data_IF_873888108597
#
_entry.id   IF_873888108597
#
_cell.length_a   1.000
_cell.length_b   1.000
_cell.length_c   1.000
_cell.angle_alpha   90.00
_cell.angle_beta   90.00
_cell.angle_gamma   90.00
#
_symmetry.space_group_name_H-M   'P 1'
#
loop_
_entity.id
_entity.type
_entity.pdbx_description
1 polymer ?
#
# COMPACT_ATOMS: atom_id res chain seq x y z
N UNK A 1 3.43 -20.07 -2.66
CA UNK A 1 2.60 -20.05 -2.25
C UNK A 1 1.77 -21.28 -3.35
N UNK A 2 0.55 -21.46 -2.37
CA UNK A 2 -0.58 -22.76 -3.39
C UNK A 2 -1.58 -21.64 -3.24
N UNK A 3 -2.28 -21.78 -4.35
CA UNK A 3 -3.56 -21.23 -4.73
C UNK A 3 -4.29 -22.46 -4.68
N UNK A 4 -5.61 -22.82 -3.98
CA UNK A 4 -6.59 -24.32 -4.43
C UNK A 4 -7.66 -24.26 -4.46
N UNK A 5 -8.47 -24.05 -5.63
CA UNK A 5 -9.75 -23.97 -5.81
C UNK A 5 -10.10 -25.32 -5.47
N UNK A 6 -11.40 -25.40 -5.02
CA UNK A 6 -12.33 -26.77 -4.71
C UNK A 6 -13.60 -26.56 -5.82
N UNK A 7 -13.62 -27.10 -6.59
CA UNK A 7 -15.10 -27.44 -7.25
C UNK A 7 -16.01 -27.80 -6.89
N UNK A 8 -17.21 -27.33 -6.50
CA UNK A 8 -18.51 -28.14 -6.46
C UNK A 8 -18.45 -29.65 -6.40
N UNK A 9 -18.08 -30.05 -7.18
CA UNK A 9 -17.91 -31.83 -7.17
C UNK A 9 -16.69 -32.21 -6.32
N UNK A 10 -16.22 -31.05 -5.44
CA UNK A 10 -15.38 -32.05 -4.91
C UNK A 10 -13.81 -32.32 -5.32
N UNK A 11 -13.96 -31.90 -6.66
CA UNK A 11 -12.43 -31.57 -7.28
C UNK A 11 -11.68 -30.24 -7.06
N UNK A 12 -10.32 -30.60 -7.36
CA UNK A 12 -9.23 -29.43 -7.02
C UNK A 12 -8.82 -28.99 -7.85
N UNK A 13 -8.44 -27.69 -8.46
CA UNK A 13 -7.87 -26.81 -8.91
C UNK A 13 -6.40 -26.79 -7.76
N UNK A 14 -5.17 -26.74 -8.16
CA UNK A 14 -3.68 -25.83 -8.01
C UNK A 14 -3.40 -25.76 -7.98
N UNK A 15 -2.70 -24.07 -8.24
CA UNK A 15 -1.75 -23.23 -9.04
C UNK A 15 -0.65 -22.58 -8.03
N UNK A 16 0.77 -22.63 -8.80
CA UNK A 16 1.41 -21.98 -8.03
C UNK A 16 1.88 -20.41 -8.06
N UNK A 17 1.20 -19.55 -6.71
CA UNK A 17 1.26 -18.13 -7.13
C UNK A 17 2.15 -17.19 -6.02
N UNK A 18 2.52 -16.21 -6.11
CA UNK A 18 3.23 -15.29 -5.35
C UNK A 18 2.60 -14.45 -4.63
N UNK A 19 2.81 -14.43 -3.85
CA UNK A 19 1.93 -13.46 -2.59
C UNK A 19 2.30 -12.38 -2.69
N UNK A 20 1.46 -11.04 -3.02
CA UNK A 20 1.76 -10.09 -2.95
C UNK A 20 1.68 -9.06 -1.53
N UNK A 21 0.52 -9.16 -0.72
CA UNK A 21 -0.04 -8.90 0.34
C UNK A 21 -0.67 -9.72 0.89
N UNK A 22 -0.48 -9.60 2.04
CA UNK A 22 -1.72 -10.18 3.29
C UNK A 22 -1.97 -9.23 4.48
N UNK A 23 -3.31 -9.70 4.59
CA UNK A 23 -3.69 -8.56 5.97
C UNK A 23 -4.95 -10.30 6.67
N UNK A 24 -5.51 -9.19 7.78
CA UNK A 24 -6.33 -9.71 8.65
C UNK A 24 -7.64 -10.60 7.85
N UNK A 25 -8.34 -9.85 7.06
CA UNK A 25 -9.10 -10.28 5.87
C UNK A 25 -9.07 -10.01 4.29
N UNK A 26 -7.97 -9.95 4.22
CA UNK A 26 -7.69 -10.05 2.26
C UNK A 26 -6.76 -10.07 2.41
N UNK A 27 -6.52 -11.66 0.93
CA UNK A 27 -5.00 -11.62 0.72
C UNK A 27 -4.87 -11.66 -1.09
N UNK A 28 -3.89 -10.86 -1.28
CA UNK A 28 -3.76 -10.67 -3.03
C UNK A 28 -2.29 -11.34 -3.43
N UNK A 29 -2.49 -11.99 -4.19
CA UNK A 29 -1.31 -12.67 -5.09
C UNK A 29 -1.45 -12.66 -6.08
N UNK A 30 -0.11 -13.00 -7.08
CA UNK A 30 -0.30 -12.84 -8.45
C UNK A 30 0.37 -14.58 -9.16
N UNK A 31 -0.15 -14.88 -10.35
CA UNK A 31 0.36 -15.66 -11.14
C UNK A 31 -0.31 -15.84 -12.32
N UNK A 32 0.85 -16.80 -13.38
CA UNK A 32 0.19 -16.60 -14.79
C UNK A 32 -0.22 -17.73 -14.95
N UNK A 33 -1.52 -17.42 -15.90
CA UNK A 33 -2.51 -18.59 -16.51
C UNK A 33 -1.67 -19.05 -17.55
N UNK A 34 -1.26 -20.49 -17.18
CA UNK A 34 -0.80 -21.33 -18.36
C UNK A 34 -1.77 -22.62 -18.48
N UNK A 35 -2.38 -23.63 -19.29
CA UNK A 35 -2.31 -22.88 -20.68
C UNK A 35 -3.20 -21.93 -20.87
N UNK A 36 -3.10 -21.02 -21.94
CA UNK A 36 -3.52 -20.33 -22.33
C UNK A 36 -5.41 -20.35 -22.76
N UNK A 37 -6.18 -19.67 -22.88
CA UNK A 37 -8.02 -20.40 -23.09
C UNK A 37 -8.52 -18.59 -23.87
N UNK A 38 -9.43 -19.43 -24.41
CA UNK A 38 -10.67 -18.16 -24.70
C UNK A 38 -12.02 -18.49 -23.85
N UNK A 39 -12.54 -17.28 -23.53
CA UNK A 39 -14.13 -17.40 -23.44
C UNK A 39 -14.83 -16.05 -24.41
N UNK A 40 -15.84 -16.72 -24.95
CA UNK A 40 -16.44 -16.28 -25.54
C UNK A 40 -17.96 -16.64 -25.96
N UNK A 41 -18.54 -15.62 -25.67
CA UNK A 41 -20.22 -15.67 -25.73
C UNK A 41 -21.18 -14.45 -26.29
N UNK A 42 -22.24 -14.32 -26.82
CA UNK A 42 -23.21 -13.52 -27.32
C UNK A 42 -22.70 -12.26 -26.45
N UNK A 43 -21.87 -11.03 -26.62
CA UNK A 43 -21.10 -9.45 -26.46
C UNK A 43 -20.10 -9.88 -26.01
N UNK A 44 -19.32 -10.67 -25.78
CA UNK A 44 -17.96 -10.85 -25.48
C UNK A 44 -17.03 -11.93 -26.03
N UNK A 45 -15.95 -11.49 -26.62
CA UNK A 45 -14.17 -12.33 -26.66
C UNK A 45 -13.24 -12.10 -26.13
N UNK A 46 -12.77 -12.96 -25.20
CA UNK A 46 -11.91 -12.68 -24.02
C UNK A 46 -10.21 -13.77 -24.47
N UNK A 47 -9.46 -13.25 -24.75
CA UNK A 47 -8.65 -14.44 -24.88
C UNK A 47 -7.60 -13.98 -23.67
N UNK A 48 -6.79 -14.91 -22.84
CA UNK A 48 -5.65 -15.05 -22.23
C UNK A 48 -4.62 -15.51 -22.44
N UNK A 49 -3.57 -14.92 -22.75
CA UNK A 49 -2.56 -15.64 -23.76
C UNK A 49 -1.16 -15.79 -22.14
N UNK A 50 -0.04 -16.33 -22.65
CA UNK A 50 1.30 -16.32 -21.84
C UNK A 50 1.62 -14.64 -21.67
N UNK A 51 1.30 -13.64 -21.88
CA UNK A 51 1.84 -12.54 -22.02
C UNK A 51 0.74 -11.95 -21.12
N UNK A 52 -0.73 -12.36 -19.94
CA UNK A 52 -0.87 -11.64 -19.27
C UNK A 52 -0.88 -12.52 -18.05
N UNK A 53 -1.32 -11.76 -16.83
CA UNK A 53 -0.43 -12.08 -15.52
C UNK A 53 -2.12 -11.95 -15.19
N UNK A 54 -2.52 -12.81 -13.84
CA UNK A 54 -3.09 -12.50 -13.12
C UNK A 54 -2.89 -11.86 -11.97
N UNK A 55 -3.60 -11.12 -11.36
CA UNK A 55 -4.30 -10.43 -9.73
C UNK A 55 -5.52 -10.61 -9.37
N UNK A 56 -4.94 -11.92 -8.08
CA UNK A 56 -6.25 -12.46 -7.56
C UNK A 56 -6.24 -11.67 -6.53
N UNK A 57 -7.60 -11.58 -5.98
CA UNK A 57 -7.98 -10.34 -4.44
C UNK A 57 -9.03 -11.85 -3.70
N UNK A 58 -8.60 -11.96 -2.62
CA UNK A 58 -9.13 -13.13 -1.80
C UNK A 58 -10.06 -12.43 -0.47
N UNK A 59 -11.09 -12.48 -0.57
CA UNK A 59 -11.59 -11.89 0.97
C UNK A 59 -12.07 -13.34 1.80
N UNK A 60 -11.65 -13.16 3.17
CA UNK A 60 -12.11 -13.80 4.40
C UNK A 60 -13.42 -13.72 4.70
N UNK A 61 -14.01 -12.75 4.22
CA UNK A 61 -15.23 -11.97 5.09
C UNK A 61 -16.21 -11.76 3.65
N UNK A 62 -16.13 -11.93 2.40
CA UNK A 62 -16.64 -11.54 1.52
C UNK A 62 -17.05 -13.26 0.72
N UNK A 63 -18.27 -12.94 -0.23
CA UNK A 63 -18.98 -14.30 -0.85
C UNK A 63 -18.65 -14.54 -2.26
N UNK A 64 -17.48 -13.66 -2.47
CA UNK A 64 -16.32 -14.03 -3.81
C UNK A 64 -14.80 -14.02 -3.56
N UNK A 65 -14.23 -14.37 -4.55
CA UNK A 65 -13.00 -13.45 -5.24
C UNK A 65 -13.18 -13.02 -6.19
N UNK A 66 -12.00 -12.60 -6.35
CA UNK A 66 -11.63 -11.26 -7.97
C UNK A 66 -10.31 -12.02 -8.85
N UNK A 67 -10.32 -12.54 -9.88
CA UNK A 67 -9.03 -12.36 -10.83
C UNK A 67 -9.00 -11.40 -11.23
N UNK A 68 -8.65 -10.71 -11.77
CA UNK A 68 -7.83 -9.18 -12.78
C UNK A 68 -6.68 -10.05 -13.89
N UNK A 69 -7.41 -10.01 -14.63
CA UNK A 69 -6.20 -10.20 -15.57
C UNK A 69 -5.94 -9.11 -16.14
N UNK A 70 -4.47 -8.69 -16.22
CA UNK A 70 -3.25 -7.41 -17.07
C UNK A 70 -2.92 -7.92 -18.22
N UNK A 71 -2.94 -7.24 -19.67
CA UNK A 71 -1.68 -7.17 -20.41
C UNK A 71 -0.28 -6.61 -20.01
N UNK A 72 0.83 -6.94 -20.96
CA UNK A 72 1.78 -6.43 -20.84
C UNK A 72 2.13 -4.84 -20.58
N UNK A 73 1.04 -3.96 -21.04
CA UNK A 73 1.03 -2.76 -20.62
C UNK A 73 0.46 -2.12 -19.37
N UNK A 74 0.44 -3.43 -18.66
CA UNK A 74 -0.57 -3.29 -16.81
C UNK A 74 -1.98 -2.63 -17.06
N UNK A 75 -2.56 -2.99 -18.75
CA UNK A 75 -4.06 -2.37 -18.64
C UNK A 75 -5.02 -3.65 -18.77
N UNK A 76 -6.32 -3.80 -17.73
CA UNK A 76 -6.91 -4.15 -17.59
C UNK A 76 -7.27 -5.13 -18.71
N UNK A 77 -7.30 -6.15 -18.74
CA UNK A 77 -7.96 -7.03 -19.68
C UNK A 77 -9.84 -7.48 -19.47
N UNK A 78 -9.71 -7.89 -18.38
CA UNK A 78 -11.05 -8.13 -18.12
C UNK A 78 -11.40 -8.42 -16.18
N UNK A 79 -11.93 -8.89 -15.54
CA UNK A 79 -11.90 -9.00 -14.32
C UNK A 79 -12.95 -10.60 -14.23
N UNK A 80 -12.60 -10.98 -13.34
CA UNK A 80 -13.63 -12.22 -13.26
C UNK A 80 -13.72 -13.08 -11.76
N UNK A 81 -15.15 -12.60 -11.46
CA UNK A 81 -15.28 -12.88 -10.01
C UNK A 81 -15.81 -14.46 -10.06
N UNK A 82 -15.01 -15.03 -8.75
CA UNK A 82 -15.88 -16.49 -8.43
C UNK A 82 -16.75 -15.96 -7.22
N UNK A 83 -18.04 -16.72 -7.19
CA UNK A 83 -18.59 -16.86 -6.35
C UNK A 83 -18.31 -18.05 -5.75
N UNK A 84 -18.05 -17.87 -4.28
CA UNK A 84 -16.92 -18.50 -3.32
C UNK A 84 -18.16 -18.59 -1.96
N UNK A 85 -17.84 -19.94 -1.40
CA UNK A 85 -18.11 -20.30 -0.10
C UNK A 85 -16.72 -20.11 0.68
N UNK A 86 -16.52 -21.11 1.71
CA UNK A 86 -15.59 -20.59 2.97
C UNK A 86 -13.79 -20.53 2.01
N UNK A 87 -13.52 -19.29 2.70
CA UNK A 87 -11.88 -18.71 2.15
C UNK A 87 -10.81 -18.80 3.27
N UNK A 88 -9.77 -19.62 2.74
CA UNK A 88 -9.32 -19.52 4.44
C UNK A 88 -7.55 -20.03 3.66
N UNK A 89 -6.47 -19.42 4.59
CA UNK A 89 -5.25 -19.27 4.30
C UNK A 89 -4.62 -20.46 5.29
N UNK A 90 -3.90 -21.28 5.30
CA UNK A 90 -3.64 -22.21 6.33
C UNK A 90 -1.81 -23.01 5.81
N UNK A 91 -0.82 -23.29 6.14
CA UNK A 91 0.13 -24.01 5.81
C UNK A 91 0.35 -23.62 4.43
N UNK A 92 0.76 -21.90 4.24
CA UNK A 92 0.90 -21.84 2.58
C UNK A 92 -0.05 -21.85 1.44
N UNK A 93 -1.31 -22.43 2.10
CA UNK A 93 -2.12 -23.04 0.98
C UNK A 93 -3.15 -22.24 0.89
N UNK A 94 -3.31 -20.99 0.24
CA UNK A 94 -4.81 -20.35 0.04
C UNK A 94 -5.99 -20.96 -0.68
N UNK A 95 -7.02 -21.76 -0.19
CA UNK A 95 -8.26 -22.53 -0.01
C UNK A 95 -9.68 -21.69 -0.59
N UNK A 96 -10.37 -21.94 -1.03
CA UNK A 96 -12.02 -21.76 -1.73
C UNK A 96 -12.59 -22.59 -2.12
N UNK A 97 -13.96 -22.33 -1.98
CA UNK A 97 -14.85 -23.46 -2.46
C UNK A 97 -15.48 -22.87 -3.20
N UNK A 98 -15.69 -23.36 -4.73
CA UNK A 98 -16.11 -22.63 -5.91
C UNK A 98 -17.36 -22.61 -6.04
N UNK A 99 -18.93 -21.75 -6.09
CA UNK A 99 -20.19 -22.11 -6.20
C UNK A 99 -20.30 -21.84 -7.79
N UNK A 100 -19.61 -22.40 -8.67
CA UNK A 100 -20.46 -22.60 -9.65
C UNK A 100 -20.55 -21.03 -10.55
N UNK A 101 -21.29 -20.17 -9.73
CA UNK A 101 -21.73 -19.15 -10.78
C UNK A 101 -20.33 -18.62 -10.69
N UNK A 102 -20.46 -17.67 -12.02
CA UNK A 102 -19.29 -16.32 -11.64
C UNK A 102 -19.66 -15.04 -12.34
N UNK A 103 -19.12 -14.14 -12.25
CA UNK A 103 -19.45 -12.71 -12.77
C UNK A 103 -18.00 -12.33 -13.76
N UNK A 104 -18.06 -11.76 -14.86
CA UNK A 104 -17.64 -11.23 -15.88
C UNK A 104 -17.45 -9.98 -15.91
N UNK A 105 -16.59 -9.09 -15.72
CA UNK A 105 -16.26 -7.76 -16.11
C UNK A 105 -15.40 -7.20 -16.71
N UNK A 106 -16.14 -6.58 -17.98
CA UNK A 106 -15.60 -5.78 -19.06
C UNK A 106 -14.65 -4.26 -18.95
N UNK A 107 -13.56 -3.84 -19.50
CA UNK A 107 -12.91 -2.98 -19.31
C UNK A 107 -13.68 -1.56 -18.99
N UNK A 108 -15.30 -2.00 -20.36
CA UNK A 108 -15.70 -0.63 -20.37
C UNK A 108 -17.37 -1.16 -19.33
N UNK A 109 -17.13 -1.71 -18.35
CA UNK A 109 -18.19 -2.09 -17.30
C UNK A 109 -19.16 -2.46 -17.24
N UNK A 110 -19.58 -3.48 -18.40
CA UNK A 110 -20.46 -4.66 -18.92
C UNK A 110 -20.21 -5.69 -17.77
N UNK A 111 -21.24 -6.45 -17.89
CA UNK A 111 -21.16 -7.43 -16.42
C UNK A 111 -22.20 -8.41 -17.28
N UNK A 112 -21.15 -9.77 -16.71
CA UNK A 112 -21.77 -11.28 -17.43
C UNK A 112 -21.91 -11.94 -16.78
N UNK A 113 -22.64 -12.78 -16.14
CA UNK A 113 -23.36 -13.14 -15.47
C UNK A 113 -22.82 -14.82 -15.95
N UNK A 114 -21.87 -15.79 -15.89
CA UNK A 114 -22.16 -17.01 -16.22
C UNK A 114 -21.89 -17.98 -15.52
N UNK A 115 -22.62 -19.35 -16.30
CA UNK A 115 -22.33 -20.70 -15.82
C UNK A 115 -23.83 -20.85 -14.89
N UNK A 116 -24.64 -20.02 -15.42
CA UNK A 116 -25.82 -21.01 -14.68
C UNK A 116 -26.97 -21.90 -15.24
N UNK A 117 -26.40 -22.65 -16.60
CA UNK A 117 -26.88 -23.25 -17.28
C UNK A 117 -26.01 -24.88 -16.39
N UNK A 118 -24.97 -24.62 -15.39
CA UNK A 118 -24.41 -25.81 -14.58
C UNK A 118 -24.94 -25.96 -13.75
N UNK A 119 -25.98 -25.23 -13.22
CA UNK A 119 -26.61 -25.01 -11.98
C UNK A 119 -27.60 -26.52 -11.88
N UNK A 120 -28.03 -27.24 -10.54
CA UNK A 120 -29.07 -28.38 -10.16
C UNK A 120 -30.05 -28.48 -10.66
N UNK A 121 -29.93 -26.79 -10.01
CA UNK A 121 -31.68 -26.15 -9.81
C UNK A 121 -31.46 -24.26 -10.00
N UNK A 122 -32.48 -23.50 -10.50
CA UNK A 122 -32.76 -22.14 -10.61
C UNK A 122 -31.71 -21.74 -9.27
N UNK A 123 -30.75 -20.83 -10.33
CA UNK A 123 -29.90 -19.55 -9.21
C UNK A 123 -30.62 -19.17 -8.26
N UNK A 124 -31.75 -18.94 -8.28
CA UNK A 124 -32.55 -18.45 -6.99
C UNK A 124 -33.30 -19.37 -5.78
N UNK A 125 -33.07 -20.80 -5.92
CA UNK A 125 -32.94 -22.00 -5.18
C UNK A 125 -31.83 -22.35 -4.92
N UNK A 126 -30.83 -22.28 -5.53
CA UNK A 126 -29.35 -22.93 -5.31
C UNK A 126 -28.53 -22.18 -4.20
N UNK A 127 -28.02 -23.24 -3.42
CA UNK A 127 -27.72 -22.98 -1.84
C UNK A 127 -28.58 -22.23 -1.21
N UNK A 128 -29.91 -22.64 -0.82
CA UNK A 128 -30.59 -21.14 -0.20
C UNK A 128 -31.05 -20.10 -0.91
N UNK A 129 -30.05 -20.03 -2.00
CA UNK A 129 -30.16 -18.22 -2.58
C UNK A 129 -29.22 -17.68 -2.00
N UNK A 130 -28.00 -18.13 -1.44
CA UNK A 130 -26.42 -17.61 -0.99
C UNK A 130 -26.01 -17.18 -1.82
N UNK A 131 -26.30 -18.08 -3.18
CA UNK A 131 -25.40 -17.43 -4.53
C UNK A 131 -25.86 -16.45 -5.12
N UNK A 132 -27.36 -16.06 -5.67
CA UNK A 132 -27.74 -15.32 -6.00
C UNK A 132 -27.61 -13.88 -5.14
N UNK A 133 -27.62 -14.01 -3.37
CA UNK A 133 -27.25 -12.83 -2.70
C UNK A 133 -25.91 -12.38 -2.91
N UNK A 134 -25.51 -13.42 -2.98
CA UNK A 134 -23.52 -13.09 -3.39
C UNK A 134 -22.86 -12.77 -4.84
N UNK A 135 -23.64 -13.39 -5.86
CA UNK A 135 -24.07 -12.50 -7.15
C UNK A 135 -24.21 -10.81 -7.20
N UNK A 136 -25.48 -10.72 -6.67
CA UNK A 136 -26.20 -9.53 -6.23
C UNK A 136 -24.92 -8.55 -5.75
N UNK A 137 -24.38 -9.05 -4.67
CA UNK A 137 -23.32 -8.19 -3.93
C UNK A 137 -21.83 -8.11 -4.71
N UNK A 138 -21.88 -8.87 -5.43
CA UNK A 138 -20.68 -8.62 -7.10
C UNK A 138 -21.41 -7.51 -7.51
N UNK A 139 -22.42 -7.39 -8.00
CA UNK A 139 -22.87 -6.32 -8.82
C UNK A 139 -23.33 -4.77 -7.79
N UNK A 140 -23.26 -4.96 -6.70
CA UNK A 140 -23.23 -3.65 -6.15
C UNK A 140 -21.60 -3.29 -6.17
N UNK A 141 -20.51 -3.91 -5.74
CA UNK A 141 -19.28 -4.06 -5.11
C UNK A 141 -18.21 -3.38 -6.69
N UNK A 142 -18.45 -4.22 -7.44
CA UNK A 142 -17.34 -4.58 -9.17
C UNK A 142 -16.82 -3.35 -9.18
N UNK A 143 -18.05 -1.76 -9.57
CA UNK A 143 -16.88 -0.96 -10.22
C UNK A 143 -15.69 -0.44 -9.48
N UNK A 144 -16.19 -0.48 -7.97
CA UNK A 144 -15.14 0.25 -6.72
C UNK A 144 -13.73 -1.18 -6.87
N UNK A 145 -13.93 -2.12 -7.24
CA UNK A 145 -13.39 -3.04 -6.47
C UNK A 145 -12.67 -3.69 -8.17
N UNK A 146 -12.79 -3.26 -8.94
CA UNK A 146 -12.40 -3.32 -10.74
C UNK A 146 -11.71 -2.10 -11.43
N UNK A 147 -12.16 -0.81 -10.75
CA UNK A 147 -11.70 0.46 -11.37
C UNK A 147 -11.11 1.68 -10.30
N UNK A 148 -11.59 1.26 -9.25
CA UNK A 148 -10.33 2.04 -8.70
C UNK A 148 -9.57 2.45 -8.04
N UNK A 149 -8.79 3.31 -7.70
CA UNK A 149 -7.12 3.43 -8.14
C UNK A 149 -6.84 3.47 -6.37
N UNK A 150 -5.75 2.77 -6.47
CA UNK A 150 -5.29 2.85 -4.91
C UNK A 150 -5.03 4.22 -4.36
N UNK A 151 -5.20 4.76 -2.92
CA UNK A 151 -5.65 5.92 -2.43
C UNK A 151 -4.12 5.86 -1.75
N UNK A 152 -3.22 6.84 -1.56
CA UNK A 152 -1.89 6.66 -1.29
C UNK A 152 -2.19 8.38 -0.52
N UNK A 153 -2.06 7.79 1.00
CA UNK A 153 -1.90 9.21 1.84
C UNK A 153 -0.62 9.62 2.42
N UNK A 154 0.10 10.79 1.93
CA UNK A 154 0.76 11.18 3.30
C UNK A 154 0.14 11.07 4.50
N UNK A 155 1.17 11.48 5.21
CA UNK A 155 0.58 11.25 7.20
C UNK A 155 0.62 12.95 7.98
N UNK A 156 1.53 13.53 7.38
CA UNK A 156 1.65 14.48 8.06
C UNK A 156 1.79 15.58 7.86
N UNK A 157 0.34 16.66 8.24
CA UNK A 157 -0.25 17.62 7.49
C UNK A 157 -1.01 17.28 6.29
N UNK A 158 -1.40 15.94 6.53
CA UNK A 158 -2.31 15.67 5.22
C UNK A 158 -3.92 14.77 5.97
N UNK A 159 -3.53 13.71 6.76
CA UNK A 159 -4.66 12.87 7.36
C UNK A 159 -4.35 13.16 9.00
N UNK A 160 -2.99 13.39 9.74
CA UNK A 160 -2.43 13.01 10.83
C UNK A 160 -1.81 15.02 11.37
N UNK A 161 -2.63 15.57 11.85
CA UNK A 161 -2.79 17.32 12.05
C UNK A 161 -1.67 17.87 13.22
N UNK A 162 -1.10 17.87 12.72
CA UNK A 162 -0.15 18.54 14.20
C UNK A 162 0.46 17.83 15.59
N UNK A 163 0.72 16.52 14.82
CA UNK A 163 1.65 15.14 15.19
C UNK A 163 0.23 14.61 16.59
N UNK A 164 -0.86 15.07 15.90
CA UNK A 164 -2.40 14.22 16.67
C UNK A 164 -2.32 12.87 16.12
N UNK A 165 -2.99 12.14 16.73
CA UNK A 165 -3.53 10.55 16.18
C UNK A 165 -4.69 11.11 15.15
N UNK A 166 -4.70 10.70 14.05
CA UNK A 166 -5.79 10.83 13.02
C UNK A 166 -7.15 10.86 13.47
N UNK A 167 -8.07 11.31 13.09
CA UNK A 167 -9.64 11.78 13.83
C UNK A 167 -10.25 11.00 13.09
N UNK A 168 -11.26 10.72 14.46
CA UNK A 168 -12.41 9.29 13.92
C UNK A 168 -12.99 9.49 12.89
N UNK A 169 -13.52 11.04 12.12
CA UNK A 169 -14.08 11.42 11.35
C UNK A 169 -13.24 10.77 9.84
N UNK A 170 -12.01 10.94 10.10
CA UNK A 170 -10.72 10.45 8.76
C UNK A 170 -11.20 8.95 9.04
N UNK A 171 -10.93 8.54 10.14
CA UNK A 171 -10.27 6.83 10.38
C UNK A 171 -11.80 6.48 9.88
N UNK A 172 -12.90 6.71 10.15
CA UNK A 172 -14.22 5.73 9.78
C UNK A 172 -14.51 6.19 8.19
N UNK A 173 -14.40 7.13 8.25
CA UNK A 173 -14.44 7.46 6.24
C UNK A 173 -13.48 6.37 5.52
N UNK A 174 -12.11 6.44 5.87
CA UNK A 174 -10.57 5.55 5.26
C UNK A 174 -11.59 4.15 5.71
N UNK A 175 -11.86 4.02 6.86
CA UNK A 175 -12.31 2.15 6.96
C UNK A 175 -13.50 2.26 6.05
N UNK A 176 -14.49 2.84 5.65
CA UNK A 176 -15.74 2.51 4.82
C UNK A 176 -15.15 2.24 3.53
N UNK A 177 -14.50 3.45 2.79
CA UNK A 177 -13.26 2.95 1.67
C UNK A 177 -12.70 1.85 1.58
N UNK A 178 -12.11 1.45 2.49
CA UNK A 178 -11.12 0.48 2.39
C UNK A 178 -12.45 -1.21 2.82
N UNK A 179 -13.37 -0.95 3.44
CA UNK A 179 -14.41 -2.20 3.25
C UNK A 179 -15.04 -1.89 1.45
N UNK A 180 -15.06 -0.45 1.16
CA UNK A 180 -15.44 -1.03 -0.34
C UNK A 180 -14.47 -1.11 -1.45
N UNK A 181 -13.46 -1.90 -0.84
CA UNK A 181 -12.51 -2.33 -1.51
C UNK A 181 -11.72 -1.66 -2.25
N UNK A 182 -11.31 -0.36 -1.92
CA UNK A 182 -10.04 0.27 -1.82
C UNK A 182 -9.07 0.13 -1.65
N UNK A 183 -7.71 -0.03 -2.46
CA UNK A 183 -6.46 -0.33 -1.60
C UNK A 183 -6.06 1.22 -0.99
N UNK A 184 -5.61 1.09 0.56
CA UNK A 184 -5.63 2.41 1.27
C UNK A 184 -3.66 2.16 1.52
N UNK A 185 -2.76 3.15 1.27
CA UNK A 185 -1.46 3.27 1.60
C UNK A 185 -0.86 4.39 1.91
N UNK A 186 -0.33 4.10 3.07
CA UNK A 186 0.33 5.58 3.44
C UNK A 186 1.50 5.74 3.20
N UNK A 187 2.63 7.09 2.59
CA UNK A 187 3.93 6.98 2.55
C UNK A 187 4.30 8.40 3.59
N UNK A 188 4.86 7.81 4.00
CA UNK A 188 5.67 8.82 5.27
C UNK A 188 6.77 9.14 5.44
N UNK A 189 7.13 10.16 5.57
CA UNK A 189 8.92 10.55 6.00
C UNK A 189 9.36 9.91 6.93
N UNK A 190 8.37 9.42 7.84
CA UNK A 190 8.39 8.93 9.26
C UNK A 190 8.96 7.22 9.33
N UNK A 191 9.28 6.53 9.67
CA UNK A 191 9.76 5.18 10.12
C UNK A 191 8.66 4.21 10.24
N UNK A 192 8.19 3.54 10.02
CA UNK A 192 7.11 2.50 10.00
C UNK A 192 6.78 2.59 11.43
N UNK A 193 7.66 2.37 12.39
CA UNK A 193 7.01 2.13 14.04
C UNK A 193 6.89 3.66 14.29
N UNK A 194 7.38 4.41 13.51
CA UNK A 194 6.72 6.16 14.60
C UNK A 194 5.24 6.67 13.61
N UNK A 195 4.70 5.50 12.81
CA UNK A 195 3.47 5.59 11.80
C UNK A 195 2.44 5.41 12.95
N UNK A 196 2.57 3.84 14.15
CA UNK A 196 1.49 3.62 14.28
C UNK A 196 1.10 4.32 15.07
N UNK A 197 1.74 5.43 16.17
CA UNK A 197 1.30 5.78 17.65
C UNK A 197 -0.16 7.07 17.05
N UNK A 198 -0.07 7.68 15.72
CA UNK A 198 -0.97 8.28 14.99
C UNK A 198 -2.19 7.76 14.51
N UNK A 199 -1.90 6.08 13.93
CA UNK A 199 -2.83 5.20 13.42
C UNK A 199 -3.76 4.97 14.19
N UNK A 200 -4.89 4.21 13.72
CA UNK A 200 -5.70 3.17 14.96
C UNK A 200 -5.51 2.03 14.69
N UNK A 201 -5.24 1.29 15.15
CA UNK A 201 -4.76 -0.53 15.25
C UNK A 201 -5.40 -1.11 13.55
N UNK A 202 -6.60 -0.80 13.37
CA UNK A 202 -7.12 -1.57 11.97
C UNK A 202 -5.98 -1.22 10.99
N UNK A 203 -5.36 0.30 10.44
CA UNK A 203 -4.73 0.79 10.03
C UNK A 203 -3.10 0.52 9.94
N UNK A 204 -2.69 -0.11 10.81
CA UNK A 204 -1.20 -0.84 11.32
C UNK A 204 -1.29 -1.88 10.35
N UNK A 205 -2.17 -2.67 9.78
CA UNK A 205 -1.70 -3.46 8.68
C UNK A 205 -2.04 -3.06 7.39
N UNK A 206 -2.67 -1.86 7.31
CA UNK A 206 -1.89 -1.08 6.13
C UNK A 206 -0.87 -1.42 5.17
N UNK A 207 -0.92 -1.54 3.82
CA UNK A 207 0.75 -1.39 3.25
C UNK A 207 1.74 0.13 3.13
N UNK A 208 2.86 0.51 3.84
CA UNK A 208 2.86 1.45 3.60
C UNK A 208 4.46 1.50 3.07
N UNK A 209 4.94 3.24 3.53
CA UNK A 209 6.20 3.76 2.53
C UNK A 209 6.60 4.15 3.77
N UNK A 210 7.64 3.99 4.06
CA UNK A 210 8.15 5.18 5.15
C UNK A 210 9.39 5.81 5.05
N UNK A 211 10.16 6.51 6.16
CA UNK A 211 10.95 6.95 5.47
C UNK A 211 11.24 7.49 4.14
N UNK A 212 10.99 8.12 4.02
CA UNK A 212 10.36 8.52 2.28
C UNK A 212 11.19 7.41 1.27
N UNK A 213 11.17 6.09 1.40
CA UNK A 213 10.60 5.12 0.69
C UNK A 213 12.08 4.03 0.92
N UNK A 214 12.78 4.58 2.30
CA UNK A 214 14.06 3.83 2.67
C UNK A 214 12.71 2.34 3.41
N UNK A 215 11.88 2.68 3.87
CA UNK A 215 11.10 1.35 4.06
C UNK A 215 9.86 0.96 3.54
N UNK A 216 9.75 -0.18 3.69
CA UNK A 216 8.33 -0.81 2.95
C UNK A 216 7.70 -1.98 3.84
N UNK A 217 6.55 -1.61 4.28
CA UNK A 217 5.71 -2.72 4.97
C UNK A 217 4.88 -3.08 4.21
N UNK A 218 4.84 -4.79 4.26
CA UNK A 218 3.27 -5.61 3.16
C UNK A 218 3.19 -6.29 4.26
N UNK A 219 2.25 -6.33 4.60
CA UNK A 219 1.80 -7.19 5.94
C UNK A 219 2.51 -7.06 6.76
N UNK A 220 2.91 -8.19 7.45
CA UNK A 220 3.64 -8.13 9.02
C UNK A 220 5.55 -7.99 8.35
N UNK A 221 6.10 -8.18 7.13
CA UNK A 221 6.78 -8.10 6.69
C UNK A 221 7.28 -6.31 6.45
N UNK A 222 8.61 -6.45 7.00
CA UNK A 222 9.33 -4.75 6.78
C UNK A 222 10.77 -4.70 6.25
N UNK A 223 10.91 -4.59 4.78
CA UNK A 223 12.02 -4.72 4.01
C UNK A 223 12.61 -2.83 4.32
N UNK A 224 13.74 -3.19 3.71
CA UNK A 224 14.58 -1.52 4.28
C UNK A 224 15.65 -1.11 3.32
N UNK A 225 15.80 0.15 2.82
CA UNK A 225 16.59 0.16 2.01
C UNK A 225 18.17 0.82 2.47
N UNK A 226 19.08 -0.21 3.04
CA UNK A 226 20.18 1.28 3.51
C UNK A 226 20.69 1.41 2.80
N UNK A 227 22.02 2.70 3.89
CA UNK A 227 22.81 3.06 2.77
C UNK A 227 23.88 2.67 1.79
N UNK A 228 24.22 3.10 1.13
CA UNK A 228 25.93 2.49 0.27
C UNK A 228 26.88 2.53 0.61
N UNK A 229 27.01 3.91 1.98
CA UNK A 229 28.32 5.05 2.07
C UNK A 229 28.06 4.97 3.40
N UNK A 230 27.95 3.83 4.06
CA UNK A 230 27.93 3.73 5.63
C UNK A 230 29.27 3.98 6.55
N UNK A 231 30.70 3.76 5.73
CA UNK A 231 32.20 3.51 6.10
C UNK A 231 31.88 5.33 6.32
N UNK A 232 31.29 5.96 4.81
CA UNK A 232 32.04 7.61 4.81
C UNK A 232 30.88 8.14 6.16
N UNK A 233 29.55 8.02 6.05
CA UNK A 233 28.67 8.36 6.93
C UNK A 233 29.52 8.15 8.58
N UNK A 234 29.88 7.01 8.92
CA UNK A 234 30.69 6.61 10.28
C UNK A 234 31.49 7.44 10.39
N UNK A 235 32.46 7.67 9.63
CA UNK A 235 33.61 8.67 9.43
C UNK A 235 33.06 10.11 9.89
N UNK A 236 32.42 10.87 8.84
CA UNK A 236 31.54 11.87 9.68
C UNK A 236 31.02 11.91 10.96
N UNK A 237 30.31 11.21 11.18
CA UNK A 237 29.82 11.25 12.90
C UNK A 237 30.58 11.15 13.93
N UNK A 238 31.40 10.07 13.73
CA UNK A 238 32.87 10.27 14.58
C UNK A 238 33.90 11.28 14.50
N UNK A 239 34.42 11.69 13.52
CA UNK A 239 35.20 13.05 13.11
C UNK A 239 34.61 14.20 13.95
N UNK A 240 33.47 14.42 13.68
CA UNK A 240 32.57 15.29 14.50
C UNK A 240 31.78 15.80 15.59
N UNK A 241 31.86 14.51 16.04
CA UNK A 241 31.50 14.16 17.39
C UNK A 241 29.54 14.36 17.07
N UNK A 242 28.89 13.67 16.16
CA UNK A 242 27.84 14.31 15.48
C UNK A 242 26.65 13.84 16.49
N UNK A 243 25.75 14.40 17.26
CA UNK A 243 24.75 13.73 17.46
C UNK A 243 23.85 13.15 16.33
N UNK A 244 22.62 11.97 16.35
CA UNK A 244 22.42 11.28 15.81
C UNK A 244 20.73 10.64 16.12
N UNK A 245 20.11 10.32 15.37
CA UNK A 245 18.93 9.33 15.30
C UNK A 245 19.16 8.56 14.19
N UNK A 246 19.15 7.33 14.13
CA UNK A 246 19.17 6.23 13.24
C UNK A 246 18.29 5.02 13.63
N UNK A 247 17.40 4.91 12.38
CA UNK A 247 16.82 3.54 11.90
C UNK A 247 17.50 2.72 11.34
N UNK A 248 16.80 1.51 11.86
CA UNK A 248 16.95 0.16 10.80
C UNK A 248 15.56 -0.34 10.81
N UNK A 249 15.36 -1.45 10.57
CA UNK A 249 14.26 -2.43 10.16
C UNK A 249 12.63 -1.61 11.52
N UNK A 250 13.53 -1.97 12.56
CA UNK A 250 12.50 -1.43 13.42
C UNK A 250 12.95 -0.90 15.04
N UNK A 251 14.40 -1.18 15.41
CA UNK A 251 15.02 -0.48 16.24
C UNK A 251 15.31 0.48 15.73
N UNK A 252 16.07 1.40 16.55
CA UNK A 252 16.78 3.05 16.62
C UNK A 252 17.93 2.94 17.29
N UNK A 253 19.04 4.15 17.25
CA UNK A 253 19.88 4.30 18.09
C UNK A 253 19.37 6.14 18.38
N UNK A 254 19.99 6.52 19.65
CA UNK A 254 19.78 7.84 19.93
C UNK A 254 20.91 8.46 20.35
N UNK A 255 21.33 9.54 19.91
CA UNK A 255 22.43 9.75 20.75
C UNK A 255 22.72 11.24 21.21
N UNK A 256 21.34 11.67 20.49
CA UNK A 256 21.37 13.61 20.80
C UNK A 256 20.55 13.57 22.02
N UNK A 257 20.32 15.66 22.19
CA UNK A 257 19.86 15.52 23.69
C UNK A 257 18.13 14.97 24.17
N UNK A 258 18.31 14.08 24.92
CA UNK A 258 16.02 14.08 25.06
C UNK A 258 15.38 14.99 25.83
N UNK A 259 16.54 16.63 25.70
CA UNK A 259 15.09 17.74 25.47
C UNK A 259 14.74 17.80 24.16
N UNK A 260 15.43 17.38 22.92
CA UNK A 260 14.95 17.40 21.58
C UNK A 260 13.92 17.48 21.76
N UNK A 261 12.86 18.26 20.74
CA UNK A 261 11.08 17.83 20.68
C UNK A 261 10.97 16.82 19.99
N UNK A 262 12.15 16.10 18.74
CA UNK A 262 11.99 14.81 18.16
C UNK A 262 11.97 13.72 19.31
N UNK A 263 12.92 14.12 20.62
CA UNK A 263 12.69 12.84 21.26
C UNK A 263 11.42 12.01 22.14
N UNK A 264 10.88 12.97 21.91
CA UNK A 264 9.19 12.20 22.45
C UNK A 264 8.45 11.55 21.30
N UNK A 265 8.86 11.97 20.01
CA UNK A 265 7.97 11.51 18.98
C UNK A 265 8.66 10.21 18.97
N UNK A 266 10.34 9.85 18.77
CA UNK A 266 10.35 8.64 18.93
C UNK A 266 9.59 7.51 19.01
N UNK A 267 9.16 6.36 18.83
CA UNK A 267 8.50 5.16 19.22
C UNK A 267 8.00 5.56 20.45
N UNK A 268 7.21 6.22 20.52
CA UNK A 268 6.37 6.82 21.39
C UNK A 268 5.38 5.87 22.27
N UNK A 269 4.88 5.06 21.93
CA UNK A 269 4.54 3.44 22.50
C UNK A 269 5.18 2.53 22.76
N UNK A 270 6.40 2.73 22.47
CA UNK A 270 7.80 1.49 23.53
C UNK A 270 7.49 0.56 22.65
N UNK A 271 7.47 0.80 20.98
CA UNK A 271 7.28 -0.78 20.50
C UNK A 271 8.97 -0.96 20.17
N UNK A 272 10.25 -0.46 20.50
CA UNK A 272 11.14 -0.57 19.97
C UNK A 272 12.06 -0.90 21.17
N UNK A 273 13.03 -1.76 20.49
CA UNK A 273 14.00 -1.28 21.78
C UNK A 273 15.55 0.03 21.01
N UNK A 274 16.07 0.66 21.88
CA UNK A 274 16.95 1.85 21.57
C UNK A 274 18.26 1.52 21.85
N UNK A 275 19.16 1.49 20.81
CA UNK A 275 20.58 1.08 21.08
C UNK A 275 21.45 2.40 21.47
N UNK A 276 22.38 2.51 21.74
CA UNK A 276 23.58 3.57 21.82
C UNK A 276 24.09 3.73 21.03
N UNK A 277 24.10 2.91 19.98
CA UNK A 277 25.04 3.04 18.70
C UNK A 277 24.47 2.60 17.67
N UNK A 278 24.18 3.09 16.53
CA UNK A 278 24.32 2.28 14.96
C UNK A 278 24.68 1.24 14.89
N UNK A 279 26.12 1.05 15.14
CA UNK A 279 27.13 -0.14 14.53
C UNK A 279 26.06 -1.44 15.23
N UNK A 280 25.35 -1.33 16.29
CA UNK A 280 24.52 -2.19 17.16
C UNK A 280 23.07 -2.63 16.09
N UNK A 281 22.76 -1.53 15.69
CA UNK A 281 21.59 -2.22 14.33
C UNK A 281 22.03 -2.74 12.89
N UNK A 282 21.18 -3.61 12.26
CA UNK A 282 21.06 -4.93 11.79
C UNK A 282 21.45 -4.16 10.34
N UNK A 283 21.32 -2.67 10.10
CA UNK A 283 21.39 -1.91 8.89
C UNK A 283 21.16 -0.42 9.60
N UNK A 284 21.88 0.49 8.87
CA UNK A 284 21.90 1.84 8.78
C UNK A 284 20.44 2.01 7.59
N UNK A 285 19.16 2.29 8.10
CA UNK A 285 18.34 2.34 6.93
C UNK A 285 17.78 4.26 6.48
N UNK A 286 17.87 5.04 7.97
CA UNK A 286 17.64 6.01 7.86
C UNK A 286 18.56 6.91 9.26
N UNK A 287 18.65 8.27 8.60
CA UNK A 287 19.83 9.21 9.93
C UNK A 287 19.24 10.30 9.83
N UNK A 288 18.85 11.29 10.85
CA UNK A 288 18.69 12.12 11.23
C UNK A 288 20.14 13.29 12.46
N UNK A 289 20.73 13.76 11.28
CA UNK A 289 22.14 14.62 12.11
C UNK A 289 21.60 15.63 12.64
N UNK A 290 22.19 16.25 14.14
CA UNK A 290 21.84 17.55 14.54
C UNK A 290 23.17 18.46 14.73
N UNK A 291 22.82 19.04 14.19
CA UNK A 291 23.73 20.59 14.69
C UNK A 291 24.45 20.28 13.74
N UNK A 292 25.04 19.86 12.50
CA UNK A 292 25.30 19.47 11.34
C UNK A 292 25.96 21.05 10.90
N UNK A 293 27.68 20.79 11.37
CA UNK A 293 28.23 21.98 10.66
C UNK A 293 28.22 22.47 8.84
N UNK A 294 28.48 23.23 8.42
CA UNK A 294 28.30 23.66 7.00
C UNK A 294 29.50 22.46 6.04
N UNK A 295 30.54 22.34 6.88
CA UNK A 295 31.53 21.88 5.95
C UNK A 295 31.53 20.02 6.08
N UNK A 296 30.14 19.19 7.23
CA UNK A 296 29.68 18.20 7.37
C UNK A 296 28.82 18.07 6.24
N UNK A 297 27.79 19.35 5.94
CA UNK A 297 26.99 19.19 5.04
C UNK A 297 27.11 19.18 3.45
N UNK A 298 28.29 20.01 3.62
CA UNK A 298 29.31 19.83 2.06
C UNK A 298 30.09 18.62 1.84
N UNK A 299 29.97 18.10 2.42
CA UNK A 299 30.65 16.18 2.24
C UNK A 299 29.33 15.74 2.04
N UNK A 300 28.37 15.87 3.09
CA UNK A 300 27.13 14.70 2.68
C UNK A 300 26.50 15.13 1.02
N UNK A 301 26.82 15.95 0.71
CA UNK A 301 26.46 16.67 -0.43
C UNK A 301 27.23 15.57 -1.79
N UNK A 302 27.97 15.31 -1.48
CA UNK A 302 28.56 14.81 -2.35
C UNK A 302 28.69 13.02 -2.54
N UNK A 303 27.51 12.53 -1.51
CA UNK A 303 27.75 11.33 -1.16
C UNK A 303 26.81 10.58 -1.92
N UNK A 304 26.60 9.27 -2.66
CA UNK A 304 25.28 8.91 -2.78
C UNK A 304 23.99 8.62 -1.89
N UNK A 305 23.79 9.55 -1.55
CA UNK A 305 22.39 9.92 -0.14
C UNK A 305 21.32 10.75 -0.58
N UNK A 306 20.21 11.25 -0.30
CA UNK A 306 19.15 12.95 -0.10
C UNK A 306 19.14 13.23 1.33
N UNK A 307 19.22 14.28 0.86
CA UNK A 307 19.54 15.00 2.00
C UNK A 307 17.68 15.87 2.34
N UNK A 308 17.10 15.98 3.11
CA UNK A 308 16.32 17.06 3.42
C UNK A 308 16.58 18.06 4.57
N UNK A 309 17.16 19.35 4.77
CA UNK A 309 17.24 20.30 5.49
C UNK A 309 15.93 20.85 6.75
N UNK A 310 16.04 20.47 7.88
CA UNK A 310 14.80 21.06 8.47
C UNK A 310 15.19 22.38 9.42
N UNK A 311 15.64 23.26 8.64
CA UNK A 311 16.49 24.86 8.98
C UNK A 311 16.22 25.13 10.81
N UNK A 312 14.95 25.12 10.73
CA UNK A 312 13.99 25.66 11.77
C UNK A 312 14.91 24.70 12.93
N UNK A 313 14.80 23.57 13.23
CA UNK A 313 15.17 22.61 14.26
C UNK A 313 16.38 21.94 13.84
N UNK A 314 17.42 22.62 13.33
CA UNK A 314 19.00 22.36 12.82
C UNK A 314 18.94 20.86 12.83
N UNK A 315 17.93 20.59 11.98
CA UNK A 315 17.83 18.87 11.73
C UNK A 315 18.49 18.59 10.48
N UNK A 316 19.29 17.47 9.86
CA UNK A 316 19.12 17.09 8.55
C UNK A 316 18.47 15.47 8.36
N UNK A 317 17.88 15.69 8.04
CA UNK A 317 17.00 14.23 7.24
C UNK A 317 17.41 13.61 6.21
N UNK A 318 18.39 12.57 6.41
CA UNK A 318 18.70 11.81 5.27
C UNK A 318 18.97 9.79 5.24
N UNK A 319 18.58 9.96 4.03
CA UNK A 319 17.88 8.64 3.36
C UNK A 319 19.14 8.27 2.41
N UNK A 320 19.46 7.05 2.15
CA UNK A 320 20.10 6.44 0.59
C UNK A 320 19.65 7.12 -0.59
N UNK A 321 21.08 6.98 -1.44
CA UNK A 321 20.37 7.20 -2.79
C UNK A 321 18.85 6.98 -3.43
N UNK A 322 18.08 7.72 -3.96
CA UNK A 322 17.11 7.10 -4.30
C UNK A 322 16.15 7.23 -3.83
N UNK A 323 16.09 6.74 -2.27
CA UNK A 323 15.15 6.93 -1.22
C UNK A 323 14.19 8.01 -1.49
N UNK A 324 12.58 8.21 -2.28
CA UNK A 324 11.81 8.51 -2.26
C UNK A 324 10.22 8.10 -2.06
N UNK A 325 9.19 8.94 -1.70
CA UNK A 325 8.18 8.22 -1.44
C UNK A 325 7.33 7.31 -2.55
N UNK A 326 7.99 8.34 -3.91
CA UNK A 326 7.63 7.39 -5.32
C UNK A 326 8.16 6.11 -5.48
N UNK A 327 9.82 6.19 -5.66
CA UNK A 327 10.67 5.18 -5.36
C UNK A 327 10.10 3.79 -4.23
N UNK A 328 9.72 4.27 -3.26
CA UNK A 328 8.68 3.06 -2.34
C UNK A 328 7.84 2.68 -2.69
N UNK A 329 6.69 3.24 -4.00
CA UNK A 329 5.66 3.37 -4.21
C UNK A 329 5.89 2.33 -5.85
N UNK A 330 7.16 2.73 -5.87
CA UNK A 330 7.60 1.63 -7.55
C UNK A 330 7.85 -0.17 -6.36
N UNK A 331 8.54 0.22 -6.22
CA UNK A 331 9.02 -1.57 -5.14
C UNK A 331 7.52 -1.74 -4.71
N UNK A 332 6.43 -1.54 -4.08
CA UNK A 332 5.15 -1.94 -4.18
C UNK A 332 4.31 -2.28 -5.52
N UNK A 333 4.93 -2.13 -6.44
CA UNK A 333 4.21 -2.62 -8.16
C UNK A 333 3.97 -0.91 -8.51
N UNK A 334 3.16 -0.38 -7.85
CA UNK A 334 2.59 0.85 -8.50
C UNK A 334 3.03 1.62 -9.51
N UNK A 335 2.13 2.08 -10.85
CA UNK A 335 2.64 2.56 -11.92
C UNK A 335 2.66 4.03 -11.84
N UNK A 336 2.79 4.66 -12.79
CA UNK A 336 2.54 5.99 -12.84
C UNK A 336 1.06 6.32 -13.23
N UNK A 337 0.50 7.26 -13.08
CA UNK A 337 -1.02 7.17 -13.51
C UNK A 337 -2.42 6.22 -13.10
N UNK A 338 -1.79 5.30 -12.28
CA UNK A 338 -2.65 4.29 -11.02
C UNK A 338 -3.07 4.81 -9.80
N UNK A 339 -2.55 5.75 -9.29
CA UNK A 339 -2.71 5.53 -8.17
C UNK A 339 -3.03 7.46 -8.29
N UNK A 340 -4.51 8.01 -6.56
CA UNK A 340 -4.93 8.92 -6.66
C UNK A 340 -3.89 9.78 -5.24
N UNK A 341 -2.92 10.29 -5.37
CA UNK A 341 -2.01 11.23 -4.37
C UNK A 341 -2.92 12.02 -3.37
N UNK A 342 -2.56 11.79 -2.15
CA UNK A 342 -3.34 13.28 -1.02
C UNK A 342 -1.67 13.52 -0.13
N UNK A 343 -1.75 14.81 -0.28
CA UNK A 343 -0.17 15.14 0.63
C UNK A 343 -0.33 16.69 0.72
N UNK A 344 0.67 17.37 1.61
CA UNK A 344 0.39 18.73 1.86
C UNK A 344 2.00 19.63 1.53
N UNK A 345 2.93 18.68 1.43
CA UNK A 345 4.54 18.97 1.06
C UNK A 345 5.17 19.25 -0.12
N UNK A 346 6.46 19.59 0.02
CA UNK A 346 7.19 19.99 -1.34
C UNK A 346 8.18 18.58 -1.50
N UNK A 347 8.49 17.49 -0.67
CA UNK A 347 9.32 16.42 -0.48
C UNK A 347 7.85 15.62 -1.54
N UNK A 348 7.08 15.84 -0.83
CA UNK A 348 5.96 14.64 -2.27
C UNK A 348 5.70 14.92 -3.73
N UNK A 349 6.25 16.01 -4.28
CA UNK A 349 6.28 16.17 -5.69
C UNK A 349 6.56 15.45 -6.67
N UNK A 350 7.64 14.47 -6.29
CA UNK A 350 7.98 13.20 -6.77
C UNK A 350 6.79 11.97 -7.19
N UNK A 351 5.95 12.11 -6.15
CA UNK A 351 4.97 11.33 -6.16
C UNK A 351 3.68 11.99 -6.83
N UNK A 352 3.55 12.70 -6.86
CA UNK A 352 2.28 13.71 -7.28
C UNK A 352 2.37 13.69 -9.10
N UNK A 353 3.87 13.85 -9.21
CA UNK A 353 3.62 13.86 -10.68
C UNK A 353 3.43 13.25 -11.31
N UNK A 354 3.68 11.43 -10.70
CA UNK A 354 3.01 10.37 -10.94
C UNK A 354 1.72 10.05 -10.82
N UNK A 355 1.07 10.32 -9.66
CA UNK A 355 -0.19 10.29 -9.36
C UNK A 355 -0.98 10.75 -10.56
N UNK A 356 -2.03 9.49 -10.90
CA UNK A 356 -2.80 10.37 -11.59
C UNK A 356 -4.07 11.16 -11.09
N UNK A 357 -4.41 11.62 -10.22
CA UNK A 357 -4.76 13.04 -9.42
C UNK A 357 -4.11 13.13 -8.04
N UNK A 358 -3.41 14.28 -8.33
CA UNK A 358 -2.54 14.64 -7.35
C UNK A 358 -4.11 15.58 -6.12
N UNK A 359 -3.74 15.37 -4.85
CA UNK A 359 -4.78 15.89 -4.02
C UNK A 359 -3.82 16.48 -3.32
N UNK A 360 -3.95 18.72 -3.15
CA UNK A 360 -3.13 19.00 -2.27
C UNK A 360 -3.75 19.74 -1.00
N UNK A 361 -3.92 19.34 0.28
CA UNK A 361 -4.19 19.61 1.03
C UNK A 361 -3.41 20.52 1.50
N UNK A 362 -4.50 21.29 2.09
CA UNK A 362 -3.46 22.98 2.78
C UNK A 362 -2.90 23.76 1.38
N UNK A 363 -1.79 24.56 1.50
CA UNK A 363 -2.20 25.71 1.30
C UNK A 363 -0.28 25.81 0.87
N UNK A 364 0.11 24.84 0.65
CA UNK A 364 1.80 24.84 0.51
C UNK A 364 1.65 24.75 -1.02
N UNK A 365 2.88 26.08 -1.80
CA UNK A 365 2.87 26.33 -2.84
C UNK A 365 3.45 25.35 -3.54
N UNK A 366 4.62 25.11 -3.40
CA UNK A 366 5.13 23.80 -4.28
C UNK A 366 4.08 22.94 -4.68
N UNK A 367 3.59 21.81 -3.53
CA UNK A 367 2.78 21.43 -4.16
C UNK A 367 1.28 21.39 -4.27
N UNK A 368 0.99 22.31 -4.44
CA UNK A 368 -0.23 22.98 -5.30
C UNK A 368 0.20 23.34 -6.62
N UNK A 369 1.46 23.55 -7.09
CA UNK A 369 1.59 23.87 -8.57
C UNK A 369 1.81 22.66 -9.24
N UNK A 370 2.02 21.14 -8.47
CA UNK A 370 1.57 19.76 -8.86
C UNK A 370 0.48 19.49 -8.87
N UNK A 371 -0.33 19.89 -8.25
CA UNK A 371 -2.15 19.31 -7.95
C UNK A 371 -3.03 19.16 -8.83
N UNK A 372 -3.46 18.02 -9.32
CA UNK A 372 -4.86 18.53 -9.81
C UNK A 372 -6.24 18.99 -9.35
N UNK A 373 -5.81 18.99 -7.82
CA UNK A 373 -6.98 19.32 -7.08
C UNK A 373 -6.35 20.40 -5.67
N UNK A 374 -7.06 21.04 -4.84
CA UNK A 374 -7.02 21.58 -3.87
C UNK A 374 -7.80 21.51 -2.98
N UNK A 375 -7.34 21.16 -1.51
CA UNK A 375 -8.23 21.06 -0.77
C UNK A 375 -7.93 21.33 0.54
N UNK A 376 -8.81 22.16 1.39
CA UNK A 376 -8.79 22.66 2.95
C UNK A 376 -8.61 21.70 3.51
N UNK A 377 -7.76 21.08 4.87
CA UNK A 377 -7.77 20.36 5.61
C UNK A 377 -9.23 19.75 6.20
N UNK A 378 -9.85 20.44 6.40
CA UNK A 378 -11.31 20.28 7.03
C UNK A 378 -12.29 20.00 5.79
N UNK A 379 -12.02 19.94 4.60
CA UNK A 379 -13.11 19.32 3.64
C UNK A 379 -12.66 17.96 3.28
N UNK A 380 -11.17 17.33 3.73
CA UNK A 380 -10.52 15.99 2.95
C UNK A 380 -12.04 14.85 3.37
N UNK A 381 -12.61 15.01 5.00
CA UNK A 381 -13.97 13.70 4.65
C UNK A 381 -15.20 13.98 3.47
N UNK A 382 -15.37 15.13 3.63
CA UNK A 382 -16.36 15.78 2.43
C UNK A 382 -15.96 14.77 1.53
N UNK A 383 -14.28 15.25 0.89
CA UNK A 383 -13.97 14.80 -0.44
C UNK A 383 -14.14 12.98 -0.55
N UNK A 384 -13.55 12.51 0.73
CA UNK A 384 -13.35 11.13 0.57
C UNK A 384 -14.73 10.39 0.53
N UNK A 385 -15.71 11.15 1.36
CA UNK A 385 -17.06 10.32 1.40
C UNK A 385 -17.79 10.32 -0.21
N UNK A 386 -17.23 11.50 -1.04
CA UNK A 386 -17.71 11.48 -2.51
C UNK A 386 -17.12 10.08 -3.52
N UNK A 387 -16.24 9.54 -3.13
CA UNK A 387 -15.30 8.26 -2.97
C UNK A 387 -16.49 6.52 -2.91
N UNK A 388 -16.96 6.84 -1.49
CA UNK A 388 -18.26 5.90 -1.24
C UNK A 388 -19.76 5.72 -2.47
#
# INVERSE_FOLDING_TARGET
MIERKIRYDGSTVEINATLISQTATRMDIIHYTEPPFTMRDEGYTISITTEHYTCASYWFDRPYNVYRWFDANHQLVAAYFNIVGTTSFTNNILSFEDKIIDVLVLPDGQTFVLDEDELPVPLAQFEDGAVLAATKRVLEDYKTIVFSKPLVFDLDGTICFKGQPVTPAITNTLYQLYQNGYDIIIASARPIRDIYPVLPPWMHELTMVGGNGAFIKQGAQITVTGFSCTTELTTLLDTYQLTYLSDSHWDYAYTGDCTHPIFHNIDADKLASRHHSWHTLPDLAKLVIFNAPAEVVAKLSTLPIEVTAHANEALLDISSQYCTKWTGLQQLGLQPKQFIAFSNDSNDVAMFKQADTAICIGTNYIAQKHASVQLAPQDIVHYLQQLL
#
